data_IF_729062574797
#
_entry.id   IF_729062574797
#
_cell.length_a   1.000
_cell.length_b   1.000
_cell.length_c   1.000
_cell.angle_alpha   90.00
_cell.angle_beta   90.00
_cell.angle_gamma   90.00
#
_symmetry.space_group_name_H-M   'P 1'
#
loop_
_entity.id
_entity.type
_entity.pdbx_description
1 polymer ?
#
# COMPACT_ATOMS: atom_id res chain seq x y z
N UNK A 1 -3.65 -26.01 -14.43
CA UNK A 1 -2.70 -25.15 -13.93
C UNK A 1 -2.81 -23.49 -13.53
N UNK A 2 -2.65 -23.17 -12.26
CA UNK A 2 -2.67 -22.05 -11.81
C UNK A 2 -1.60 -21.21 -11.91
N UNK A 3 -1.77 -20.37 -12.92
CA UNK A 3 -0.73 -19.25 -13.06
C UNK A 3 -0.29 -19.04 -11.99
N UNK A 4 1.12 -18.88 -11.82
CA UNK A 4 1.71 -18.09 -10.66
C UNK A 4 2.02 -16.92 -10.82
N UNK A 5 1.11 -16.25 -10.31
CA UNK A 5 0.77 -14.92 -10.93
C UNK A 5 1.61 -14.08 -8.57
N UNK A 6 2.82 -14.11 -8.98
CA UNK A 6 3.46 -13.14 -7.90
C UNK A 6 3.32 -13.74 -6.23
N UNK A 7 4.61 -13.71 -5.86
CA UNK A 7 3.93 -13.84 -4.40
C UNK A 7 3.45 -14.77 -3.41
N UNK A 8 2.33 -15.41 -3.79
CA UNK A 8 1.65 -16.38 -3.39
C UNK A 8 1.52 -17.16 -3.88
N UNK A 9 1.50 -18.52 -3.66
CA UNK A 9 1.55 -20.64 -4.01
C UNK A 9 0.56 -20.98 -3.35
N UNK A 10 -0.74 -21.56 -3.92
CA UNK A 10 -2.09 -21.99 -3.39
C UNK A 10 -2.53 -21.62 -2.21
N UNK A 11 -2.76 -20.18 -2.17
CA UNK A 11 -2.78 -19.23 -1.30
C UNK A 11 -2.49 -18.72 -0.11
N UNK A 12 -1.19 -19.09 -0.24
CA UNK A 12 0.03 -19.11 0.92
C UNK A 12 0.76 -18.15 0.31
N UNK A 13 1.14 -17.22 1.02
CA UNK A 13 2.70 -16.28 0.82
C UNK A 13 3.52 -17.25 0.54
N UNK A 14 4.55 -17.15 -1.01
CA UNK A 14 5.35 -17.59 -0.93
C UNK A 14 6.69 -17.84 0.58
N UNK A 15 7.76 -19.02 0.79
CA UNK A 15 8.51 -18.83 2.08
C UNK A 15 9.39 -17.22 1.76
N UNK A 16 10.28 -16.96 2.41
CA UNK A 16 10.68 -15.55 2.40
C UNK A 16 12.27 -16.15 1.92
N UNK A 17 12.54 -17.03 1.95
CA UNK A 17 13.66 -17.71 0.81
C UNK A 17 13.76 -17.84 -0.46
N UNK A 18 12.47 -17.87 -1.50
CA UNK A 18 11.73 -17.65 -2.11
C UNK A 18 11.59 -16.30 -2.95
N UNK A 19 11.18 -15.54 -2.01
CA UNK A 19 11.01 -14.40 -2.04
C UNK A 19 12.13 -13.65 -2.17
N UNK A 20 13.61 -13.60 -1.39
CA UNK A 20 14.49 -13.28 -1.29
C UNK A 20 15.54 -13.32 -2.82
N UNK A 21 15.24 -14.52 -2.93
CA UNK A 21 15.69 -15.34 -4.64
C UNK A 21 15.31 -14.96 -5.80
N UNK A 22 13.61 -14.34 -5.86
CA UNK A 22 12.87 -13.13 -6.66
C UNK A 22 13.26 -12.12 -6.71
N UNK A 23 13.91 -11.04 -5.24
CA UNK A 23 14.27 -9.92 -5.40
C UNK A 23 15.26 -9.81 -5.96
N UNK A 24 16.28 -10.49 -5.20
CA UNK A 24 17.44 -10.98 -6.17
C UNK A 24 17.78 -11.07 -7.13
N UNK A 25 17.37 -11.98 -8.15
CA UNK A 25 16.90 -12.27 -9.65
C UNK A 25 16.33 -10.68 -10.20
N UNK A 26 15.71 -10.20 -9.51
CA UNK A 26 15.76 -8.77 -10.38
C UNK A 26 16.88 -7.68 -10.09
N UNK A 27 17.76 -7.48 -9.59
CA UNK A 27 18.81 -6.47 -8.70
C UNK A 27 19.45 -6.41 -9.84
N UNK A 28 19.61 -4.90 -9.85
CA UNK A 28 20.63 -3.81 -10.74
C UNK A 28 21.54 -3.41 -10.32
N UNK A 29 22.60 -3.09 -10.98
CA UNK A 29 23.59 -2.34 -10.08
C UNK A 29 22.96 -0.93 -10.69
N UNK A 30 23.81 0.08 -9.79
CA UNK A 30 23.35 1.55 -9.72
C UNK A 30 23.64 2.39 -11.37
N UNK A 31 24.66 1.79 -11.84
CA UNK A 31 25.34 2.09 -13.00
C UNK A 31 24.23 2.02 -14.43
N UNK A 32 24.62 3.07 -15.02
CA UNK A 32 23.60 3.33 -16.02
C UNK A 32 22.08 3.09 -15.94
N UNK A 33 21.24 3.37 -14.51
CA UNK A 33 20.01 3.69 -14.75
C UNK A 33 19.52 4.75 -15.55
N UNK A 34 18.71 4.93 -16.01
CA UNK A 34 17.70 5.16 -16.74
C UNK A 34 17.37 7.00 -15.98
N UNK A 35 18.19 7.91 -16.76
CA UNK A 35 17.71 9.32 -16.36
C UNK A 35 16.90 10.53 -17.11
N UNK A 36 16.43 9.91 -18.36
CA UNK A 36 15.49 10.75 -19.26
C UNK A 36 14.19 10.72 -18.36
N UNK A 37 14.02 11.64 -17.97
CA UNK A 37 12.18 11.49 -17.35
C UNK A 37 11.30 11.60 -18.19
N UNK A 38 11.16 11.81 -19.45
CA UNK A 38 9.92 12.08 -20.39
C UNK A 38 9.73 10.21 -20.73
N UNK A 39 11.23 9.22 -21.09
CA UNK A 39 11.10 8.16 -21.50
C UNK A 39 10.86 7.31 -19.69
N UNK A 40 11.45 7.52 -18.71
CA UNK A 40 11.06 6.70 -17.33
C UNK A 40 9.83 7.14 -17.19
N UNK A 41 9.10 8.29 -17.49
CA UNK A 41 8.01 8.28 -17.24
C UNK A 41 6.88 7.47 -17.61
N UNK A 42 6.84 7.70 -19.15
CA UNK A 42 6.54 6.78 -19.89
C UNK A 42 6.44 5.42 -19.69
N UNK A 43 7.47 4.83 -19.47
CA UNK A 43 7.95 3.13 -19.34
C UNK A 43 7.08 2.73 -18.23
N UNK A 44 6.91 3.43 -17.03
CA UNK A 44 6.16 3.50 -15.33
C UNK A 44 4.79 3.43 -15.77
N UNK A 45 3.81 4.47 -16.68
CA UNK A 45 3.07 4.61 -17.11
C UNK A 45 2.22 3.55 -17.39
N UNK A 46 3.23 2.37 -18.48
CA UNK A 46 2.87 1.19 -19.39
C UNK A 46 3.17 0.57 -18.35
N UNK A 47 4.18 -0.03 -17.79
CA UNK A 47 4.33 -0.65 -16.63
C UNK A 47 3.16 -1.22 -15.66
N UNK A 48 2.96 0.12 -15.08
CA UNK A 48 1.69 0.28 -14.46
C UNK A 48 0.25 0.09 -14.61
N UNK A 49 -0.08 -0.02 -15.64
CA UNK A 49 -1.21 -0.12 -16.87
C UNK A 49 -1.07 -1.66 -16.65
N UNK A 50 -0.02 -1.98 -17.54
CA UNK A 50 0.06 -3.53 -17.64
C UNK A 50 0.68 -4.37 -16.34
N UNK A 51 0.55 -3.92 -15.19
CA UNK A 51 0.42 -4.58 -14.08
C UNK A 51 -0.79 -4.49 -13.55
N UNK A 52 -1.53 -3.71 -13.49
CA UNK A 52 -2.75 -3.13 -13.04
C UNK A 52 -3.87 -4.38 -14.06
N UNK A 53 -3.35 -4.37 -15.48
CA UNK A 53 -4.35 -5.00 -16.12
C UNK A 53 -4.04 -6.72 -15.99
N UNK A 54 -3.05 -7.10 -15.79
CA UNK A 54 -2.88 -8.51 -15.73
C UNK A 54 -3.45 -9.29 -14.57
N UNK A 55 -3.99 -8.09 -13.61
CA UNK A 55 -4.52 -9.01 -12.17
C UNK A 55 -6.14 -8.11 -12.12
N UNK A 56 -6.47 -7.39 -13.39
CA UNK A 56 -8.39 -7.36 -13.18
C UNK A 56 -8.91 -9.02 -13.37
N UNK A 57 -10.04 -8.99 -12.76
CA UNK A 57 -11.37 -9.73 -12.99
C UNK A 57 -12.49 -9.40 -12.45
N UNK A 58 -13.53 -10.01 -12.66
CA UNK A 58 -14.75 -9.38 -12.83
C UNK A 58 -15.49 -8.25 -12.10
N UNK A 59 -14.85 -9.05 -10.74
CA UNK A 59 -15.61 -7.64 -9.73
C UNK A 59 -14.89 -8.09 -8.68
N UNK A 60 -13.97 -6.67 -8.65
CA UNK A 60 -13.46 -6.81 -7.32
C UNK A 60 -12.86 -4.93 -6.48
N UNK A 61 -12.54 -5.59 -4.94
CA UNK A 61 -12.56 -4.58 -4.31
C UNK A 61 -11.40 -3.15 -4.30
N UNK A 62 -11.01 -1.83 -4.05
CA UNK A 62 -10.19 -1.56 -3.90
C UNK A 62 -9.77 -1.07 -2.65
N UNK A 63 -8.71 -1.08 -1.88
CA UNK A 63 -8.13 -0.29 -0.88
C UNK A 63 -7.67 0.76 -0.83
N UNK A 64 -8.77 2.46 -0.95
CA UNK A 64 -8.75 3.24 -1.20
C UNK A 64 -8.60 4.33 -0.20
N UNK A 65 -7.24 5.01 0.03
CA UNK A 65 -7.04 6.25 0.97
C UNK A 65 -7.19 7.61 0.09
N UNK A 66 -7.25 7.89 -1.25
CA UNK A 66 -7.22 8.70 -1.71
C UNK A 66 -5.89 9.06 -1.55
N UNK A 67 -4.66 8.60 -1.50
CA UNK A 67 -3.41 8.57 -2.29
C UNK A 67 -3.37 7.99 -3.74
N UNK A 68 -1.69 8.55 -4.12
CA UNK A 68 -1.50 8.68 -5.49
C UNK A 68 -1.65 6.98 -6.05
N UNK A 69 -1.31 6.45 -5.41
CA UNK A 69 -1.22 5.12 -5.50
C UNK A 69 -2.34 3.91 -5.48
N UNK A 70 -3.39 3.86 -4.92
CA UNK A 70 -4.97 3.57 -4.91
C UNK A 70 -5.46 4.32 -5.90
N UNK A 71 -5.35 5.93 -5.78
CA UNK A 71 -5.86 6.58 -6.88
C UNK A 71 -5.77 5.87 -8.01
N UNK A 72 -4.56 5.96 -8.65
CA UNK A 72 -4.06 5.53 -9.70
C UNK A 72 -4.64 4.17 -10.28
N UNK A 73 -4.77 3.25 -9.28
CA UNK A 73 -5.34 1.54 -9.33
C UNK A 73 -6.55 2.13 -9.67
N UNK A 74 -7.48 3.00 -8.90
CA UNK A 74 -9.31 3.02 -9.27
C UNK A 74 -9.47 3.88 -10.57
N UNK A 75 -7.82 4.84 -11.35
CA UNK A 75 -8.32 5.43 -12.35
C UNK A 75 -8.40 4.41 -13.73
N UNK A 76 -7.42 3.79 -13.40
CA UNK A 76 -6.74 2.63 -14.43
C UNK A 76 -8.00 1.43 -14.86
N UNK A 77 -8.81 1.67 -13.64
CA UNK A 77 -9.49 0.46 -13.36
C UNK A 77 -11.02 1.12 -14.28
N UNK A 78 -11.14 2.32 -14.13
CA UNK A 78 -11.90 2.83 -14.74
C UNK A 78 -12.02 3.40 -16.16
N UNK A 79 -10.94 3.41 -16.74
CA UNK A 79 -10.55 3.22 -17.90
C UNK A 79 -10.93 1.94 -18.49
N UNK A 80 -10.56 0.58 -18.28
CA UNK A 80 -10.72 -0.57 -18.34
C UNK A 80 -12.28 -0.91 -18.22
N UNK A 81 -13.16 -0.10 -17.66
CA UNK A 81 -14.81 -0.22 -17.80
C UNK A 81 -14.98 -1.56 -16.87
N UNK A 82 -13.74 -1.26 -15.76
CA UNK A 82 -13.84 -2.32 -14.94
C UNK A 82 -15.03 -2.17 -13.62
N UNK A 83 -15.70 -3.69 -13.69
CA UNK A 83 -16.72 -3.41 -11.87
C UNK A 83 -15.96 -3.41 -10.94
N UNK A 84 -15.47 -2.66 -9.77
CA UNK A 84 -14.88 -2.41 -8.68
C UNK A 84 -16.01 -0.96 -7.55
N UNK A 85 -15.17 -1.35 -6.77
CA UNK A 85 -16.05 -0.87 -5.20
C UNK A 85 -14.21 -0.57 -4.87
N UNK A 86 -14.42 1.39 -4.08
CA UNK A 86 -13.84 1.73 -3.67
C UNK A 86 -13.75 1.54 -1.92
N UNK A 87 -12.83 1.00 -1.06
CA UNK A 87 -13.25 0.79 0.33
C UNK A 87 -12.21 1.76 1.76
N UNK A 88 -12.64 2.71 2.16
CA UNK A 88 -12.16 3.44 3.12
C UNK A 88 -12.32 3.19 4.37
N UNK A 89 -11.98 2.90 5.48
CA UNK A 89 -12.20 2.97 6.90
C UNK A 89 -10.77 3.77 7.78
N UNK A 90 -12.00 4.39 8.67
CA UNK A 90 -11.12 5.50 9.79
C UNK A 90 -12.19 5.98 10.96
N UNK A 91 -11.90 6.50 11.60
CA UNK A 91 -12.16 7.24 13.01
C UNK A 91 -12.40 8.73 12.56
N UNK A 92 -13.13 9.65 13.11
CA UNK A 92 -13.58 10.73 12.88
C UNK A 92 -12.38 11.47 12.50
N UNK A 93 -13.04 12.45 11.70
CA UNK A 93 -11.47 13.08 11.45
C UNK A 93 -10.32 12.68 10.86
N UNK A 94 -11.09 11.13 10.53
CA UNK A 94 -10.19 10.30 9.23
C UNK A 94 -9.97 11.65 7.58
N UNK A 95 -8.70 11.88 7.45
CA UNK A 95 -8.23 12.47 6.31
C UNK A 95 -8.39 11.63 5.37
N UNK A 96 -8.42 10.31 5.22
CA UNK A 96 -8.16 9.41 3.92
C UNK A 96 -9.63 9.57 3.70
N UNK A 97 -10.54 9.41 4.78
CA UNK A 97 -12.00 9.29 4.26
C UNK A 97 -12.39 10.47 3.42
N UNK A 98 -12.11 11.66 3.72
CA UNK A 98 -12.41 13.14 3.14
C UNK A 98 -11.71 13.43 1.62
N UNK A 99 -10.35 12.61 1.62
CA UNK A 99 -9.58 12.57 0.34
C UNK A 99 -10.20 11.58 -0.57
N UNK A 100 -10.82 10.13 -0.39
CA UNK A 100 -11.07 9.34 -1.06
C UNK A 100 -12.49 9.99 -1.35
N UNK A 101 -13.47 10.82 -0.70
CA UNK A 101 -14.57 11.52 -0.91
C UNK A 101 -14.23 12.01 -2.10
N UNK A 102 -14.00 12.70 -2.21
CA UNK A 102 -12.78 13.99 -2.97
C UNK A 102 -12.74 13.41 -4.06
N UNK A 103 -11.77 12.12 -4.44
CA UNK A 103 -11.51 11.44 -5.70
C UNK A 103 -12.32 10.94 -6.12
N UNK A 104 -12.91 9.95 -5.33
CA UNK A 104 -14.12 9.14 -5.77
C UNK A 104 -15.50 9.89 -6.34
N UNK A 105 -15.73 11.29 -5.71
CA UNK A 105 -16.78 12.41 -6.38
C UNK A 105 -16.20 13.01 -7.89
N UNK A 106 -15.21 13.07 -7.49
CA UNK A 106 -14.73 13.57 -9.08
C UNK A 106 -14.09 12.74 -10.38
N UNK A 107 -14.39 11.69 -10.05
CA UNK A 107 -14.24 10.80 -10.91
C UNK A 107 -15.46 9.41 -11.04
N UNK A 108 -16.48 10.00 -10.23
CA UNK A 108 -17.49 8.55 -10.14
C UNK A 108 -17.43 7.05 -9.64
N UNK A 109 -16.04 6.95 -9.43
CA UNK A 109 -16.03 6.03 -8.66
C UNK A 109 -17.27 5.56 -7.62
N UNK A 110 -17.63 3.99 -7.25
CA UNK A 110 -18.27 3.37 -6.31
C UNK A 110 -17.45 3.64 -5.07
N UNK A 111 -17.87 4.36 -4.32
CA UNK A 111 -17.31 4.39 -2.47
C UNK A 111 -17.58 4.21 -1.76
N UNK A 112 -17.51 3.37 -0.69
CA UNK A 112 -18.22 2.67 0.17
C UNK A 112 -17.01 3.13 1.51
N UNK A 113 -17.28 3.63 2.33
CA UNK A 113 -16.66 4.19 3.72
C UNK A 113 -17.37 3.72 5.35
N UNK A 114 -16.32 3.83 5.74
CA UNK A 114 -17.23 3.60 7.74
C UNK A 114 -16.35 3.96 8.43
N UNK A 115 -16.62 4.95 9.05
CA UNK A 115 -16.56 5.76 10.43
C UNK A 115 -16.50 4.74 11.50
N UNK A 116 -15.94 4.78 12.17
CA UNK A 116 -15.59 3.58 13.61
C UNK A 116 -15.54 4.47 14.51
N UNK A 117 -16.17 3.80 15.75
CA UNK A 117 -15.81 4.16 17.37
C UNK A 117 -14.61 3.67 18.03
N UNK A 118 -14.53 4.32 19.02
CA UNK A 118 -13.79 3.25 19.85
C UNK A 118 -13.86 1.68 20.19
N UNK A 119 -14.80 1.38 20.52
CA UNK A 119 -14.90 0.20 20.71
C UNK A 119 -15.18 -0.99 19.46
N UNK A 120 -15.75 -0.12 17.98
CA UNK A 120 -15.06 -1.24 16.98
C UNK A 120 -13.88 -1.40 17.07
N UNK A 121 -13.65 0.05 17.15
CA UNK A 121 -11.39 -0.26 17.30
C UNK A 121 -10.91 -1.75 18.10
N UNK A 122 -11.34 -0.98 19.42
CA UNK A 122 -11.48 -1.86 20.37
C UNK A 122 -11.50 -3.45 19.96
N UNK A 123 -12.42 -3.92 19.55
CA UNK A 123 -12.68 -5.27 18.84
C UNK A 123 -12.06 -5.85 17.67
N UNK A 124 -11.48 -4.65 16.54
CA UNK A 124 -10.52 -5.10 15.53
C UNK A 124 -9.29 -5.35 16.01
N UNK A 125 -8.50 -4.64 16.98
CA UNK A 125 -7.39 -4.58 17.59
C UNK A 125 -7.24 -5.96 18.22
N UNK A 126 -7.91 -6.70 18.71
CA UNK A 126 -8.12 -8.06 19.51
C UNK A 126 -8.12 -8.45 18.78
N UNK A 127 -8.58 -8.30 17.28
CA UNK A 127 -9.04 -9.93 16.66
C UNK A 127 -7.32 -9.80 15.38
N UNK A 128 -7.45 -8.60 15.07
CA UNK A 128 -6.00 -8.50 14.65
C UNK A 128 -4.43 -9.20 15.29
N UNK A 129 -4.45 -8.62 16.54
CA UNK A 129 -3.41 -9.01 17.50
C UNK A 129 -3.52 -10.71 17.39
N UNK A 130 -4.54 -11.48 17.55
CA UNK A 130 -4.97 -12.51 17.46
C UNK A 130 -4.64 -13.49 15.78
N UNK A 131 -5.29 -12.54 14.95
CA UNK A 131 -4.75 -13.28 13.72
C UNK A 131 -2.98 -13.13 13.24
N UNK A 132 -2.52 -11.95 13.86
CA UNK A 132 -0.64 -12.03 14.18
C UNK A 132 0.05 -12.46 14.88
N UNK A 133 -0.52 -12.45 16.01
CA UNK A 133 0.57 -13.43 17.19
C UNK A 133 1.08 -12.06 17.29
N UNK A 134 1.56 -11.48 17.41
CA UNK A 134 2.00 -9.77 17.73
C UNK A 134 0.76 -8.68 18.12
N UNK A 135 1.73 -7.95 19.03
CA UNK A 135 1.26 -6.70 19.14
C UNK A 135 2.14 -4.98 18.72
N UNK A 136 3.00 -5.48 17.92
CA UNK A 136 3.87 -4.46 17.26
C UNK A 136 2.67 -3.37 16.81
N UNK A 137 3.35 -2.19 17.56
CA UNK A 137 1.77 -0.88 17.50
C UNK A 137 1.68 -0.43 15.48
N UNK A 138 2.71 -0.67 14.26
CA UNK A 138 2.86 -0.46 13.47
C UNK A 138 1.56 -1.63 12.47
N UNK A 139 2.43 -3.09 12.72
CA UNK A 139 1.60 -4.14 12.41
C UNK A 139 0.55 -3.89 12.60
N UNK A 140 -0.10 -4.10 14.17
CA UNK A 140 -1.44 -4.43 14.36
C UNK A 140 -2.43 -2.57 13.71
N UNK A 141 -1.68 -1.69 14.08
CA UNK A 141 -2.41 -0.29 13.30
C UNK A 141 -2.71 -0.61 11.96
N UNK A 142 -1.40 -1.06 11.18
CA UNK A 142 -2.10 -1.11 9.45
C UNK A 142 -2.83 -2.30 9.09
N UNK A 143 -2.13 -3.60 10.00
CA UNK A 143 -3.60 -4.81 9.86
C UNK A 143 -4.63 -4.46 10.45
N UNK A 144 -5.03 -3.40 11.12
CA UNK A 144 -6.06 -3.39 11.90
C UNK A 144 -7.32 -2.34 10.31
N UNK A 145 -6.50 -1.83 9.95
CA UNK A 145 -6.92 -0.86 8.38
C UNK A 145 -7.37 -1.80 7.35
N UNK A 146 -7.16 -2.48 7.15
CA UNK A 146 -6.78 -3.41 6.58
C UNK A 146 -7.82 -4.35 6.51
N UNK A 147 -7.66 -4.92 7.71
CA UNK A 147 -8.79 -5.85 8.53
C UNK A 147 -10.65 -5.37 8.49
N UNK A 148 -10.45 -4.19 8.74
CA UNK A 148 -11.74 -3.29 8.94
C UNK A 148 -12.45 -3.24 7.46
N UNK A 149 -11.39 -2.51 6.10
CA UNK A 149 -11.39 -2.51 4.95
C UNK A 149 -12.01 -3.72 4.24
N UNK A 150 -11.28 -4.72 4.62
CA UNK A 150 -12.02 -6.18 4.07
C UNK A 150 -13.30 -6.48 4.58
N UNK A 151 -13.31 -6.60 5.81
CA UNK A 151 -15.15 -6.81 6.01
C UNK A 151 -15.64 -5.94 5.73
N UNK A 152 -15.63 -4.38 5.46
CA UNK A 152 -16.31 -3.93 4.42
C UNK A 152 -16.75 -4.67 3.19
N UNK A 153 -15.47 -4.92 3.01
CA UNK A 153 -15.66 -4.84 1.38
C UNK A 153 -16.34 -6.83 0.88
N UNK A 154 -16.49 -7.73 2.04
CA UNK A 154 -16.82 -8.89 2.07
C UNK A 154 -18.19 -8.99 2.17
N UNK A 155 -18.62 -7.55 3.54
CA UNK A 155 -20.30 -7.18 3.18
C UNK A 155 -20.71 -7.12 1.73
N UNK A 156 -20.33 -6.48 1.06
CA UNK A 156 -20.61 -5.95 -0.49
C UNK A 156 -20.35 -7.21 -1.63
N UNK A 157 -20.01 -8.31 -0.76
CA UNK A 157 -20.05 -9.68 -2.12
C UNK A 157 -18.67 -9.51 -2.46
N UNK A 158 -17.65 -8.32 -2.36
CA UNK A 158 -16.36 -8.73 -2.52
C UNK A 158 -15.42 -9.30 -1.80
N UNK A 159 -14.61 -10.19 -2.76
CA UNK A 159 -13.57 -10.87 -1.84
C UNK A 159 -12.14 -10.67 -2.50
N UNK A 160 -12.17 -9.81 -3.33
CA UNK A 160 -10.37 -9.35 -3.60
C UNK A 160 -10.68 -7.99 -4.01
N UNK A 161 -9.08 -7.59 -3.34
CA UNK A 161 -8.64 -6.64 -2.80
C UNK A 161 -7.82 -5.98 -3.54
N UNK A 162 -7.33 -4.95 -4.14
CA UNK A 162 -6.12 -4.47 -4.93
C UNK A 162 -6.11 -3.85 -3.82
N UNK A 163 -4.43 -3.78 -3.88
CA UNK A 163 -3.64 -2.23 -2.60
C UNK A 163 -2.57 -1.73 -3.18
N UNK A 164 -1.96 -0.31 -2.90
CA UNK A 164 -0.65 -0.14 -3.07
C UNK A 164 0.33 -1.12 -2.87
N UNK A 165 0.57 -1.86 -2.30
CA UNK A 165 1.68 -2.66 -1.41
C UNK A 165 2.47 -2.89 -2.16
N UNK A 166 3.90 -2.29 -1.91
CA UNK A 166 5.22 -2.52 -3.25
C UNK A 166 5.42 -0.48 -3.33
N UNK A 167 4.16 -0.22 -3.42
CA UNK A 167 4.45 1.19 -4.64
C UNK A 167 5.92 1.70 -3.67
N UNK A 168 5.88 2.05 -2.00
CA UNK A 168 6.48 2.81 -1.37
C UNK A 168 8.32 2.83 -1.60
N UNK A 169 8.39 0.63 -2.05
CA UNK A 169 9.61 0.59 -2.59
C UNK A 169 10.37 0.54 -3.28
N UNK A 170 9.42 0.35 -4.53
CA UNK A 170 10.32 0.57 -5.72
C UNK A 170 10.16 2.61 -6.47
N UNK A 171 9.49 3.70 -5.44
CA UNK A 171 9.26 4.91 -5.51
C UNK A 171 9.48 5.45 -5.02
N UNK A 172 10.32 5.30 -4.12
CA UNK A 172 11.14 5.90 -2.50
C UNK A 172 10.01 6.61 -2.09
N UNK A 173 8.98 6.10 -1.18
CA UNK A 173 8.45 6.65 -0.39
C UNK A 173 8.08 7.03 0.78
N UNK A 174 9.18 6.26 1.50
CA UNK A 174 9.41 6.22 3.18
C UNK A 174 10.24 7.45 3.72
N UNK A 175 10.17 7.81 4.91
CA UNK A 175 11.18 8.60 5.51
C UNK A 175 12.74 8.31 5.41
N UNK A 176 12.24 7.23 5.97
CA UNK A 176 14.08 6.10 5.39
C UNK A 176 14.77 6.46 4.37
N UNK A 177 14.08 6.73 2.91
CA UNK A 177 14.15 6.84 1.60
C UNK A 177 15.05 8.16 1.37
N UNK A 178 14.50 9.40 2.39
CA UNK A 178 15.24 10.76 2.63
C UNK A 178 16.25 10.84 3.28
N UNK A 179 15.94 9.96 4.44
CA UNK A 179 17.29 9.63 5.31
C UNK A 179 18.57 8.52 4.50
N UNK A 180 18.29 8.17 3.80
CA UNK A 180 19.35 7.63 3.14
C UNK A 180 19.72 8.49 1.53
N UNK A 181 19.00 9.43 1.49
CA UNK A 181 19.34 9.97 0.28
C UNK A 181 19.97 11.40 0.75
N UNK A 182 20.55 11.79 1.84
CA UNK A 182 21.18 12.78 2.67
C UNK A 182 22.27 12.78 2.12
N UNK A 183 23.02 14.08 1.55
CA UNK A 183 24.06 14.30 1.43
C UNK A 183 24.15 13.98 0.07
N UNK A 184 23.24 13.91 -1.02
CA UNK A 184 22.88 13.55 -2.61
C UNK A 184 23.63 12.64 -2.51
N UNK A 185 23.38 11.36 -1.72
CA UNK A 185 23.57 10.16 -1.94
C UNK A 185 22.79 9.28 -2.63
N UNK A 186 22.70 9.25 -3.94
CA UNK A 186 21.38 8.18 -5.01
C UNK A 186 21.68 6.98 -4.85
N UNK A 187 23.28 6.41 -4.94
CA UNK A 187 23.02 4.91 -4.66
C UNK A 187 22.62 4.53 -3.20
N UNK A 188 22.99 5.32 -2.14
CA UNK A 188 22.41 5.38 -0.95
C UNK A 188 20.92 5.00 -0.95
N UNK A 189 19.71 5.42 -1.62
CA UNK A 189 18.77 5.92 -1.46
C UNK A 189 18.37 4.20 -2.73
N UNK A 190 19.36 4.44 -3.62
CA UNK A 190 18.81 3.06 -4.43
C UNK A 190 19.02 1.91 -3.93
N UNK A 191 19.92 1.27 -2.75
CA UNK A 191 20.25 0.35 -2.38
C UNK A 191 19.09 -0.03 -1.10
N UNK A 192 18.72 1.50 -0.62
CA UNK A 192 17.83 1.48 0.46
C UNK A 192 16.34 1.01 -0.16
N UNK A 193 16.16 1.12 -1.53
CA UNK A 193 14.76 0.23 -2.43
C UNK A 193 14.97 -0.63 -2.35
N UNK A 194 16.03 -1.55 -2.48
CA UNK A 194 16.41 -3.05 -3.13
C UNK A 194 16.09 -3.78 -1.87
N UNK A 195 16.65 -2.78 -0.63
CA UNK A 195 16.62 -3.50 0.81
C UNK A 195 15.27 -3.39 1.36
N UNK A 196 14.36 -2.75 1.11
CA UNK A 196 12.92 -2.21 1.57
C UNK A 196 12.66 -3.40 0.47
N UNK A 197 12.25 -3.90 -0.80
CA UNK A 197 11.81 -4.85 -0.69
C UNK A 197 12.05 -6.37 -0.46
N UNK A 198 13.81 -6.17 0.36
CA UNK A 198 13.95 -7.84 0.68
C UNK A 198 13.05 -7.59 2.05
N UNK A 199 12.88 -6.88 2.88
CA UNK A 199 13.01 -6.81 3.91
C UNK A 199 11.30 -6.67 4.21
N UNK A 200 10.10 -6.21 3.32
CA UNK A 200 8.47 -6.46 2.92
C UNK A 200 8.12 -7.41 3.59
N UNK A 201 8.95 -8.35 3.27
CA UNK A 201 8.09 -10.00 3.35
C UNK A 201 8.14 -10.27 4.76
N UNK A 202 9.02 -9.86 5.81
CA UNK A 202 8.97 -9.98 7.24
C UNK A 202 7.90 -8.88 7.63
N UNK A 203 7.89 -7.30 7.42
CA UNK A 203 7.47 -6.43 7.79
C UNK A 203 6.24 -6.09 7.04
N UNK A 204 5.73 -5.97 5.81
CA UNK A 204 4.76 -6.14 5.25
C UNK A 204 3.77 -7.27 4.54
N UNK A 205 4.26 -7.81 3.70
CA UNK A 205 4.01 -9.12 3.56
C UNK A 205 3.12 -10.18 4.08
N UNK A 206 3.74 -10.92 5.42
CA UNK A 206 3.40 -11.69 7.00
C UNK A 206 1.76 -11.36 7.11
N UNK A 207 2.16 -9.84 7.39
CA UNK A 207 0.93 -9.13 8.04
C UNK A 207 -0.08 -9.14 7.23
N UNK A 208 -0.32 -8.69 6.27
CA UNK A 208 -1.36 -8.45 5.17
C UNK A 208 -2.00 -9.78 4.35
N UNK A 209 -0.91 -10.64 4.21
CA UNK A 209 -1.40 -11.83 3.80
C UNK A 209 -1.99 -12.96 4.77
N UNK A 210 -1.71 -12.65 6.33
CA UNK A 210 -2.08 -13.20 7.13
C UNK A 210 -3.70 -12.41 7.52
N UNK A 211 -4.01 -11.59 7.24
CA UNK A 211 -5.42 -10.86 7.64
C UNK A 211 -5.80 -11.41 6.42
N UNK A 212 -5.57 -11.13 5.27
CA UNK A 212 -6.75 -11.36 4.39
C UNK A 212 -6.84 -12.93 3.96
N UNK A 213 -6.31 -13.80 4.32
CA UNK A 213 -5.54 -15.50 4.46
C UNK A 213 -7.25 -15.35 5.80
N UNK A 214 -6.83 -15.13 6.43
CA UNK A 214 -8.03 -15.24 7.56
C UNK A 214 -9.53 -14.71 7.76
N UNK A 215 -9.76 -13.45 6.38
CA UNK A 215 -10.52 -12.93 6.52
C UNK A 215 -11.27 -13.96 4.83
N UNK A 216 -10.60 -14.69 4.20
CA UNK A 216 -11.09 -15.71 2.92
C UNK A 216 -10.31 -14.50 1.80
N UNK A 217 -9.89 -13.07 2.18
CA UNK A 217 -9.77 -12.81 0.80
C UNK A 217 -8.83 -12.43 -0.59
N UNK A 218 -8.42 -12.75 -0.92
CA UNK A 218 -7.74 -12.26 -2.14
C UNK A 218 -7.06 -11.07 -2.42
N UNK A 219 -5.67 -10.88 -2.12
CA UNK A 219 -5.24 -9.79 -2.14
C UNK A 219 -4.00 -9.33 -3.21
N UNK A 220 -5.02 -8.39 -4.27
CA UNK A 220 -3.82 -8.53 -5.53
C UNK A 220 -2.64 -7.03 -5.03
N UNK A 221 -1.47 -7.06 -5.59
CA UNK A 221 -0.54 -6.07 -5.30
C UNK A 221 -0.10 -6.10 -6.81
N UNK A 222 -0.47 -4.85 -7.45
CA UNK A 222 -0.17 -4.27 -8.57
C UNK A 222 1.68 -4.17 -8.82
N UNK A 223 2.26 -3.37 -7.78
CA UNK A 223 3.06 -2.71 -7.39
C UNK A 223 4.26 -3.28 -7.48
N UNK A 224 4.02 -5.27 -6.94
CA UNK A 224 4.80 -5.93 -6.76
C UNK A 224 4.98 -6.61 -8.29
N UNK A 225 4.51 -6.39 -9.72
CA UNK A 225 4.78 -7.18 -10.57
C UNK A 225 6.59 -6.95 -11.04
N UNK A 226 6.07 -8.27 -11.55
CA UNK A 226 7.62 -8.51 -11.58
C UNK A 226 8.35 -7.38 -12.70
N UNK A 227 7.95 -7.03 -13.71
CA UNK A 227 7.98 -6.12 -14.79
C UNK A 227 7.89 -4.85 -14.40
N UNK A 228 7.01 -4.11 -13.41
CA UNK A 228 6.61 -2.97 -12.70
C UNK A 228 8.01 -2.96 -11.58
N UNK A 229 8.33 -3.78 -11.45
CA UNK A 229 9.70 -3.85 -10.17
C UNK A 229 10.94 -3.75 -10.99
N UNK A 230 10.75 -4.11 -11.98
CA UNK A 230 11.92 -4.05 -12.57
C UNK A 230 12.63 -2.65 -13.38
N UNK A 231 10.96 -2.11 -14.10
CA UNK A 231 10.66 -0.69 -14.88
C UNK A 231 11.36 -0.04 -13.52
N UNK A 232 10.60 -0.21 -12.40
CA UNK A 232 11.04 1.21 -11.48
C UNK A 232 12.25 1.14 -11.26
N UNK A 233 12.78 -0.05 -10.87
CA UNK A 233 14.75 -0.26 -10.25
C UNK A 233 15.08 0.36 -11.13
N UNK A 234 15.22 0.22 -12.29
CA UNK A 234 16.22 0.68 -13.66
C UNK A 234 15.91 2.83 -13.59
N UNK A 235 15.07 3.25 -12.46
CA UNK A 235 15.02 4.65 -12.62
C UNK A 235 15.85 4.96 -11.80
N UNK A 236 17.34 5.75 -12.89
CA UNK A 236 17.94 6.89 -11.61
C UNK A 236 16.88 7.51 -10.30
N UNK A 237 17.24 7.21 -9.03
CA UNK A 237 16.91 7.52 -7.84
C UNK A 237 16.75 9.21 -7.69
N UNK A 238 17.24 9.86 -8.30
CA UNK A 238 17.54 11.76 -8.47
C UNK A 238 15.06 11.67 -9.27
N UNK A 239 14.99 11.06 -10.05
CA UNK A 239 13.76 11.23 -10.39
C UNK A 239 12.57 10.60 -9.61
N UNK A 240 13.26 9.84 -8.56
CA UNK A 240 12.17 9.11 -7.84
C UNK A 240 11.93 10.07 -6.27
N UNK A 241 12.40 11.05 -5.81
CA UNK A 241 13.03 12.00 -4.85
C UNK A 241 13.93 12.85 -5.27
N UNK A 242 12.61 14.33 -4.49
CA UNK A 242 13.36 15.54 -4.28
C UNK A 242 13.53 15.78 -3.20
N UNK A 243 13.81 17.61 -3.04
CA UNK A 243 13.91 18.06 -1.48
C UNK A 243 12.21 18.41 -0.89
N UNK A 244 11.17 18.33 -2.19
CA UNK A 244 10.15 18.68 -2.06
C UNK A 244 8.78 17.54 -1.54
N UNK A 245 9.37 16.31 -2.41
CA UNK A 245 8.37 15.43 -2.97
C UNK A 245 8.85 13.93 -3.22
N UNK A 246 7.98 12.80 -2.50
CA UNK A 246 8.40 11.61 -2.94
C UNK A 246 7.54 11.18 -3.75
N UNK A 247 8.18 9.58 -4.47
CA UNK A 247 7.45 9.14 -5.08
C UNK A 247 7.27 9.94 -6.81
N UNK A 248 8.47 10.97 -6.85
CA UNK A 248 7.90 11.88 -7.96
C UNK A 248 7.80 11.23 -9.22
N UNK A 249 8.26 10.19 -9.93
CA UNK A 249 8.11 9.74 -11.29
C UNK A 249 6.95 9.26 -11.45
N UNK A 250 6.38 8.03 -9.84
CA UNK A 250 5.39 8.15 -10.13
C UNK A 250 3.83 8.28 -9.91
N UNK A 251 4.07 10.19 -10.01
CA UNK A 251 3.41 11.37 -9.67
C UNK A 251 3.51 11.66 -11.26
N UNK A 252 4.25 12.06 -11.62
CA UNK A 252 4.46 12.17 -13.45
C UNK A 252 3.98 11.22 -14.07
N UNK A 253 3.91 9.87 -13.78
CA UNK A 253 3.26 8.60 -14.82
C UNK A 253 1.76 9.05 -14.47
N UNK A 254 1.12 8.84 -13.23
CA UNK A 254 -0.31 9.21 -12.55
C UNK A 254 -0.47 10.72 -13.88
N UNK A 255 -0.29 11.88 -13.83
CA UNK A 255 -0.47 12.42 -14.69
C UNK A 255 -0.14 12.46 -15.95
N UNK A 256 0.37 11.70 -16.57
CA UNK A 256 0.63 11.06 -17.81
C UNK A 256 -0.39 10.46 -17.97
N UNK A 257 -0.69 8.92 -17.82
CA UNK A 257 -2.20 8.13 -17.55
C UNK A 257 -3.35 9.15 -17.44
N UNK A 258 -3.51 10.34 -16.89
CA UNK A 258 -4.39 11.34 -16.91
C UNK A 258 -5.32 11.42 -15.78
N UNK A 259 -4.36 11.30 -14.87
CA UNK A 259 -5.08 11.20 -12.95
C UNK A 259 -4.75 12.91 -12.91
N UNK A 260 -5.59 13.73 -12.50
CA UNK A 260 -5.66 15.07 -12.16
C UNK A 260 -4.41 14.88 -11.16
N UNK A 261 -3.45 16.12 -11.65
CA UNK A 261 -2.41 16.96 -10.60
C UNK A 261 -2.98 16.73 -9.23
N UNK A 262 -4.02 17.43 -8.88
CA UNK A 262 -4.30 17.62 -7.61
C UNK A 262 -4.36 16.81 -6.46
N UNK A 263 -4.50 14.99 -7.25
CA UNK A 263 -4.95 13.86 -6.57
C UNK A 263 -3.50 13.39 -6.92
N UNK A 264 -3.08 13.68 -7.76
CA UNK A 264 -1.63 12.99 -8.19
C UNK A 264 -0.44 13.37 -7.30
N UNK A 265 -0.48 15.06 -6.52
CA UNK A 265 0.59 15.61 -5.97
C UNK A 265 0.06 15.55 -4.39
N UNK A 266 -1.27 14.94 -4.03
CA UNK A 266 -1.64 14.87 -2.74
C UNK A 266 -0.18 14.56 -1.93
N UNK A 267 -0.28 15.31 -0.64
CA UNK A 267 0.65 14.73 0.67
C UNK A 267 0.28 13.69 1.06
N UNK A 268 1.49 12.88 0.70
CA UNK A 268 1.26 11.25 1.20
C UNK A 268 1.06 11.24 3.09
N UNK A 269 0.54 10.73 3.71
CA UNK A 269 -0.11 10.17 4.89
C UNK A 269 0.23 8.15 4.88
N UNK A 270 1.04 7.72 5.46
CA UNK A 270 0.72 6.40 5.70
C UNK A 270 -0.49 6.03 6.18
N UNK A 271 -1.29 4.59 6.20
CA UNK A 271 -2.35 4.27 6.18
C UNK A 271 -3.21 4.71 7.64
N UNK A 272 -2.08 4.17 8.85
CA UNK A 272 -3.16 4.15 9.83
C UNK A 272 -2.58 5.39 10.90
N UNK A 273 -2.20 5.98 9.90
CA UNK A 273 -1.72 7.76 10.47
C UNK A 273 -3.61 8.42 9.84
N UNK A 274 -3.42 8.08 8.15
CA UNK A 274 -4.46 8.65 7.60
C UNK A 274 -6.02 8.37 7.96
N UNK A 275 -6.03 6.98 8.57
CA UNK A 275 -7.41 6.58 9.36
C UNK A 275 -7.40 6.82 10.53
N UNK A 276 -6.53 7.74 11.03
CA UNK A 276 -6.59 7.77 12.55
C UNK A 276 -6.86 6.46 13.69
N UNK A 277 -6.16 5.34 13.16
CA UNK A 277 -6.14 4.43 13.99
C UNK A 277 -4.92 4.40 15.01
N UNK A 278 -3.76 5.02 14.84
CA UNK A 278 -2.67 5.00 15.93
C UNK A 278 -3.29 6.45 16.59
N UNK A 279 -3.94 7.60 16.81
CA UNK A 279 -5.47 8.12 17.55
C UNK A 279 -5.65 7.33 18.02
N UNK A 280 -6.47 6.53 17.61
CA UNK A 280 -7.61 5.50 18.46
C UNK A 280 -7.25 4.79 19.64
N UNK A 281 -5.93 4.49 19.29
CA UNK A 281 -5.00 3.32 19.84
C UNK A 281 -4.70 4.08 21.08
N UNK A 282 -4.58 5.27 21.02
CA UNK A 282 -3.87 6.01 21.30
C UNK A 282 -5.67 6.48 22.60
N UNK A 283 -6.31 7.32 22.46
CA UNK A 283 -7.28 7.07 23.47
C UNK A 283 -7.70 5.60 24.15
N UNK A 284 -7.72 4.96 23.51
CA UNK A 284 -8.06 3.35 24.12
C UNK A 284 -6.95 2.92 25.07
N UNK A 285 -5.84 3.16 25.00
CA UNK A 285 -4.87 3.31 26.21
C UNK A 285 -5.43 4.04 27.38
N UNK A 286 -5.35 5.08 27.06
CA UNK A 286 -5.49 6.07 28.11
C UNK A 286 -6.90 5.97 28.53
N UNK A 287 -7.70 5.40 27.90
CA UNK A 287 -9.67 4.75 28.46
C UNK A 287 -9.01 3.90 29.00
N UNK A 288 -7.82 2.90 28.83
CA UNK A 288 -7.94 1.84 29.72
C UNK A 288 -6.63 2.42 30.76
N UNK A 289 -6.01 3.11 31.50
CA UNK A 289 -5.42 3.40 32.30
C UNK A 289 -3.79 3.28 31.77
N UNK A 290 -3.66 2.87 30.39
CA UNK A 290 -2.21 2.54 29.89
C UNK A 290 -1.89 3.65 29.80
N UNK A 291 -0.03 4.09 30.12
CA UNK A 291 1.08 5.58 29.70
C UNK A 291 0.85 4.93 28.43
N UNK A 292 1.59 3.84 27.85
CA UNK A 292 1.93 3.61 26.75
C UNK A 292 0.99 2.59 25.78
N UNK A 293 1.05 3.54 24.23
CA UNK A 293 -0.10 2.51 23.40
C UNK A 293 0.79 1.07 23.55
N UNK A 294 2.07 1.12 23.61
CA UNK A 294 2.43 -0.40 23.24
C UNK A 294 2.08 -1.21 24.66
N UNK A 295 1.85 -1.15 25.77
CA UNK A 295 1.71 -1.75 27.18
C UNK A 295 0.45 -1.92 27.31
N UNK A 296 -0.90 -1.24 26.42
CA UNK A 296 -2.06 -1.65 26.12
C UNK A 296 -2.14 -2.46 24.85
N UNK A 297 -1.44 -2.23 23.79
CA UNK A 297 -1.55 -3.65 22.81
C UNK A 297 -0.80 -4.71 23.36
N UNK A 298 0.02 -5.15 23.98
CA UNK A 298 0.37 -6.15 24.80
C UNK A 298 -0.43 -6.95 25.72
N UNK A 299 -1.08 -5.85 26.40
CA UNK A 299 -1.80 -6.38 27.49
C UNK A 299 -3.55 -6.74 26.31
N UNK A 300 -3.18 -7.06 24.85
CA UNK A 300 -4.61 -7.83 24.10
C UNK A 300 -4.17 -8.89 24.18
N UNK A 301 -2.53 -9.76 23.73
CA UNK A 301 -2.20 -10.48 23.64
C UNK A 301 -2.19 -11.77 24.64
N UNK A 302 -2.43 -11.54 25.81
CA UNK A 302 -3.26 -12.40 27.04
C UNK A 302 -4.70 -12.74 26.87
#
# INVERSE_FOLDING_TARGET
MTQILGIVKEGKLIPENLWMKFVDGMENNFDNLETNNERAKREIAEAIVSAIRKRIMPKFGILFSGGVDSSLIAFVAKKLNCNFTCYTVGIGGSDDIEWAKKVADAYGFNFKFKVLNLDDLELILKNVIKILGDADIVKVSVGSVLYAAGKLALADGNNALFGGLGSEEIFAGYQRHEDAMQKNNFEALHRECWSGLRNMWQRDLTRDFAIARHLGLELRTPFLDKELIKAAMQIHPMLKLDKSSKKVILREAAEFIGLKKEFAWRKKQAAQYGSNFVSGIEKLAKRKGFKFKKDYLQSLLR
#
